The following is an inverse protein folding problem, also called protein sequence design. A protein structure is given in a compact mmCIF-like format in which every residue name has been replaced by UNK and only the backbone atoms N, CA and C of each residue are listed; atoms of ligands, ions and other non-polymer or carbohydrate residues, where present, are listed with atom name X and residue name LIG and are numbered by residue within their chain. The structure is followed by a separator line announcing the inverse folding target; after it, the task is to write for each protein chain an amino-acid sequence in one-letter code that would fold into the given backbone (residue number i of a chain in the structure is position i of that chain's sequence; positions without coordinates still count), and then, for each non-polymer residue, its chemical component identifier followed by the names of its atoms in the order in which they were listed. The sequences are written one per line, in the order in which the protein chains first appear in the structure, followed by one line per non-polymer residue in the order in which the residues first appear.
data_IF_973139260978
#
_entry.id   IF_973139260978
#
_cell.length_a   1.000
_cell.length_b   1.000
_cell.length_c   1.000
_cell.angle_alpha   90.00
_cell.angle_beta   90.00
_cell.angle_gamma   90.00
#
_symmetry.space_group_name_H-M   'P 1'
#
loop_
_entity.id
_entity.type
_entity.pdbx_description
1 polymer ?
#
# COMPACT_ATOMS: atom_id res chain seq x y z
N UNK A 1 7.79 -28.11 -11.48
CA UNK A 1 6.57 -28.22 -10.91
C UNK A 1 5.20 -27.73 -11.86
N UNK A 2 3.75 -27.95 -11.73
CA UNK A 2 3.30 -27.23 -12.89
C UNK A 2 2.56 -26.16 -12.21
N UNK A 3 2.61 -25.47 -13.65
CA UNK A 3 1.85 -24.15 -13.93
C UNK A 3 1.16 -23.42 -12.80
N UNK A 4 -0.25 -24.62 -12.25
CA UNK A 4 -1.33 -24.03 -11.08
C UNK A 4 -0.40 -24.34 -9.95
N UNK A 5 0.15 -25.15 -9.27
CA UNK A 5 0.97 -25.32 -8.43
C UNK A 5 1.95 -24.36 -7.78
N UNK A 6 2.72 -23.89 -8.98
CA UNK A 6 3.89 -22.76 -8.58
C UNK A 6 2.64 -21.52 -8.16
N UNK A 7 1.71 -20.65 -9.10
CA UNK A 7 0.51 -19.88 -8.76
C UNK A 7 0.55 -20.05 -7.33
N UNK A 8 -0.35 -20.86 -7.07
CA UNK A 8 -0.71 -21.37 -6.08
C UNK A 8 0.39 -21.23 -4.32
N UNK A 9 1.26 -21.62 -4.67
CA UNK A 9 2.85 -21.65 -3.52
C UNK A 9 2.74 -19.99 -3.52
N UNK A 10 2.67 -19.17 -4.56
CA UNK A 10 3.58 -18.14 -5.32
C UNK A 10 2.45 -17.35 -4.09
N UNK A 11 0.90 -16.99 -4.55
CA UNK A 11 -0.19 -16.43 -3.70
C UNK A 11 -0.31 -16.62 -2.29
N UNK A 12 0.20 -18.01 -2.20
CA UNK A 12 0.20 -18.35 -0.73
C UNK A 12 1.32 -17.34 -0.12
N UNK A 13 2.91 -17.26 -0.27
CA UNK A 13 3.98 -16.66 -0.01
C UNK A 13 3.58 -15.44 0.33
N UNK A 14 2.67 -14.47 -0.83
CA UNK A 14 2.57 -13.30 -0.66
C UNK A 14 1.45 -12.92 0.02
N UNK A 15 0.20 -13.47 0.32
CA UNK A 15 -0.79 -13.71 1.42
C UNK A 15 0.02 -13.48 2.68
N UNK A 16 0.90 -14.64 3.03
CA UNK A 16 1.17 -15.04 4.30
C UNK A 16 2.33 -13.82 4.73
N UNK A 17 3.13 -13.39 3.64
CA UNK A 17 3.79 -12.04 4.16
C UNK A 17 2.55 -10.97 4.25
N UNK A 18 2.05 -10.97 3.97
CA UNK A 18 1.14 -9.59 3.55
C UNK A 18 0.18 -9.67 4.92
N UNK A 19 -0.09 -10.88 5.25
CA UNK A 19 -1.19 -10.97 6.51
C UNK A 19 -0.08 -10.89 7.83
N UNK A 20 1.03 -11.06 7.46
CA UNK A 20 1.86 -10.20 8.91
C UNK A 20 1.90 -8.55 9.02
N UNK A 21 1.77 -8.14 7.94
CA UNK A 21 1.55 -6.39 7.99
C UNK A 21 -0.27 -6.42 8.99
N UNK A 22 -1.20 -7.16 8.14
CA UNK A 22 -2.50 -7.12 8.95
C UNK A 22 -2.42 -7.32 10.19
N UNK A 23 -1.59 -8.43 10.54
CA UNK A 23 -1.30 -8.35 12.08
C UNK A 23 -0.51 -7.62 12.83
N UNK A 24 -0.20 -6.41 12.13
CA UNK A 24 0.74 -5.60 12.75
C UNK A 24 -0.23 -4.03 13.05
N UNK A 25 -1.60 -4.14 12.64
CA UNK A 25 -2.59 -3.41 13.31
C UNK A 25 -2.78 -3.72 14.53
N UNK A 26 -2.66 -4.57 15.02
CA UNK A 26 -2.89 -5.11 16.59
C UNK A 26 -1.80 -4.22 17.67
N UNK A 27 -0.80 -3.86 17.23
CA UNK A 27 0.32 -2.47 17.56
C UNK A 27 0.01 -1.35 17.70
N UNK A 28 -0.62 -0.70 16.84
CA UNK A 28 -1.87 0.16 16.31
C UNK A 28 -2.78 1.05 17.57
N UNK A 29 -2.73 2.04 18.12
CA UNK A 29 -4.27 2.55 18.72
C UNK A 29 -4.68 3.01 16.91
N UNK A 30 -6.23 2.92 17.49
CA UNK A 30 -7.55 3.53 16.23
C UNK A 30 -8.37 3.88 17.09
N UNK A 31 -8.33 5.67 17.11
CA UNK A 31 -9.83 5.96 17.49
C UNK A 31 -11.25 5.28 16.91
N UNK A 32 -11.70 4.71 17.79
CA UNK A 32 -13.24 3.82 17.53
C UNK A 32 -13.96 4.79 18.18
N UNK A 33 -14.67 5.41 16.91
CA UNK A 33 -16.08 5.63 16.90
C UNK A 33 -17.02 5.31 17.95
N UNK A 34 -16.85 5.23 19.30
CA UNK A 34 -17.58 4.49 20.44
C UNK A 34 -19.14 4.92 19.94
N UNK A 35 -19.83 5.73 19.51
CA UNK A 35 -20.63 6.60 19.04
C UNK A 35 -21.38 5.59 17.77
N UNK A 36 -20.41 4.75 17.52
CA UNK A 36 -21.72 3.96 16.40
C UNK A 36 -21.98 2.84 17.26
N UNK A 37 -22.45 2.42 18.25
CA UNK A 37 -22.47 1.03 18.56
C UNK A 37 -22.94 1.58 19.96
N UNK A 38 -24.52 0.70 20.48
CA UNK A 38 -25.22 0.54 21.04
C UNK A 38 -24.92 0.62 22.40
N UNK A 39 -26.05 1.55 23.27
CA UNK A 39 -25.29 1.59 24.74
C UNK A 39 -24.92 0.34 24.90
N UNK A 40 -26.01 -0.71 24.82
CA UNK A 40 -26.00 -2.12 25.63
C UNK A 40 -24.53 -2.95 24.73
N UNK A 41 -23.89 -2.56 23.77
CA UNK A 41 -22.82 -3.16 23.07
C UNK A 41 -21.72 -2.73 23.82
N UNK A 42 -21.06 -3.68 24.57
CA UNK A 42 -19.72 -3.72 24.99
C UNK A 42 -18.74 -4.62 24.81
N UNK A 43 -18.10 -4.46 23.36
CA UNK A 43 -16.97 -5.04 23.10
C UNK A 43 -15.80 -5.03 23.76
N UNK A 44 -14.89 -5.86 24.48
CA UNK A 44 -13.46 -5.64 24.76
C UNK A 44 -12.76 -5.08 23.96
N UNK A 45 -11.89 -4.31 24.33
CA UNK A 45 -10.55 -3.48 23.51
C UNK A 45 -10.14 -4.82 22.24
N UNK A 46 -9.97 -5.86 23.34
CA UNK A 46 -9.49 -6.93 22.03
C UNK A 46 -10.52 -7.35 21.13
N UNK A 47 -11.50 -7.44 21.26
CA UNK A 47 -12.23 -8.39 20.32
C UNK A 47 -12.45 -7.27 19.29
N UNK A 48 -12.50 -5.98 19.61
CA UNK A 48 -12.28 -5.26 18.91
C UNK A 48 -10.80 -4.66 18.11
N UNK A 49 -9.93 -4.79 18.30
CA UNK A 49 -8.43 -4.99 17.67
C UNK A 49 -8.51 -5.99 16.88
N UNK A 50 -9.18 -7.36 17.05
CA UNK A 50 -9.35 -8.75 16.26
C UNK A 50 -11.08 -8.01 14.92
N UNK A 51 -11.36 -7.73 15.26
CA UNK A 51 -12.73 -7.03 14.48
C UNK A 51 -11.71 -6.37 13.56
N UNK A 52 -11.22 -5.37 13.32
CA UNK A 52 -10.64 -4.30 12.54
C UNK A 52 -9.49 -5.34 11.86
N UNK A 53 -9.09 -6.18 11.76
CA UNK A 53 -8.42 -7.21 10.79
C UNK A 53 -8.76 -7.96 9.86
N UNK A 54 -10.31 -7.97 9.77
CA UNK A 54 -11.28 -8.77 8.96
C UNK A 54 -11.10 -8.14 7.84
N UNK A 55 -11.27 -6.89 7.26
CA UNK A 55 -11.82 -5.83 6.21
C UNK A 55 -10.32 -5.86 5.91
N UNK A 56 -9.21 -5.49 6.18
CA UNK A 56 -7.76 -6.01 5.71
C UNK A 56 -7.44 -7.54 5.11
N UNK A 57 -7.99 -8.33 5.85
CA UNK A 57 -7.20 -9.89 5.95
C UNK A 57 -8.44 -10.34 4.34
N UNK A 58 -9.68 -9.42 3.82
CA UNK A 58 -10.82 -9.93 2.97
C UNK A 58 -9.91 -9.02 1.74
N UNK A 59 -9.69 -8.39 1.75
CA UNK A 59 -9.09 -7.24 1.34
C UNK A 59 -7.56 -7.87 0.24
N UNK A 60 -6.79 -8.22 1.47
CA UNK A 60 -5.47 -9.01 0.97
C UNK A 60 -5.84 -10.23 0.10
N UNK A 61 -6.80 -11.02 0.90
CA UNK A 61 -6.88 -11.99 -0.01
C UNK A 61 -7.68 -12.07 -1.28
N UNK A 62 -8.07 -11.32 -1.57
CA UNK A 62 -8.96 -10.83 -2.58
C UNK A 62 -7.55 -10.18 -3.83
N UNK A 63 -7.09 -9.23 -3.44
CA UNK A 63 -5.87 -8.89 -3.90
C UNK A 63 -4.55 -10.00 -4.40
N UNK A 64 -4.32 -10.86 -3.36
CA UNK A 64 -3.38 -11.96 -4.00
C UNK A 64 -4.26 -12.51 -4.41
N UNK A 65 -5.06 -12.95 -4.77
CA UNK A 65 -6.24 -13.85 -5.95
C UNK A 65 -5.92 -13.24 -7.01
N UNK A 66 -6.81 -12.05 -7.25
CA UNK A 66 -6.23 -11.37 -8.62
C UNK A 66 -4.82 -11.08 -9.30
N UNK A 67 -4.15 -10.58 -8.55
CA UNK A 67 -2.33 -10.76 -8.89
C UNK A 67 -2.25 -11.69 -9.02
N UNK A 68 -2.25 -12.68 -8.49
CA UNK A 68 -1.60 -14.29 -9.08
C UNK A 68 -2.68 -15.24 -10.51
N UNK A 69 -3.81 -14.73 -10.21
CA UNK A 69 -4.37 -14.79 -12.03
C UNK A 69 -3.71 -14.38 -12.97
N UNK A 70 -3.93 -12.64 -12.59
CA UNK A 70 -3.63 -11.47 -13.76
C UNK A 70 -2.23 -11.53 -14.25
N UNK A 71 -1.53 -11.32 -13.20
CA UNK A 71 0.10 -11.25 -13.45
C UNK A 71 0.63 -11.27 -14.67
N UNK A 72 0.74 -12.64 -15.09
CA UNK A 72 1.33 -13.31 -16.16
C UNK A 72 1.36 -12.49 -17.43
N UNK A 73 0.00 -12.25 -17.59
CA UNK A 73 -0.25 -11.43 -19.46
C UNK A 73 -0.23 -10.12 -18.85
N UNK A 74 0.52 -9.28 -18.00
CA UNK A 74 0.71 -7.99 -17.73
C UNK A 74 2.04 -7.42 -17.95
N UNK A 75 3.51 -8.58 -17.74
CA UNK A 75 4.79 -8.11 -17.69
C UNK A 75 5.14 -7.94 -16.87
N UNK A 76 4.59 -7.92 -15.08
CA UNK A 76 4.70 -7.32 -14.11
C UNK A 76 5.24 -8.67 -13.45
N UNK A 77 6.10 -8.01 -12.32
CA UNK A 77 6.92 -9.42 -11.68
C UNK A 77 6.79 -9.26 -10.47
N UNK A 78 7.30 -10.38 -9.70
CA UNK A 78 7.25 -10.50 -8.86
C UNK A 78 9.27 -11.13 -7.88
N UNK A 79 10.22 -10.64 -8.43
CA UNK A 79 11.25 -11.74 -8.52
C UNK A 79 11.55 -12.14 -7.31
N UNK A 80 11.66 -11.51 -6.10
CA UNK A 80 12.16 -12.28 -5.36
C UNK A 80 10.59 -13.56 -4.87
N UNK A 81 9.77 -13.11 -4.70
CA UNK A 81 8.66 -13.81 -4.96
C UNK A 81 9.09 -15.00 -5.50
N UNK A 82 9.10 -14.80 -6.44
CA UNK A 82 9.74 -16.07 -8.04
C UNK A 82 10.84 -17.09 -7.49
N UNK A 83 11.89 -16.27 -7.01
CA UNK A 83 12.85 -16.66 -6.57
C UNK A 83 12.94 -18.00 -5.50
N UNK A 84 12.25 -17.37 -4.26
CA UNK A 84 11.80 -18.46 -3.20
C UNK A 84 10.69 -19.51 -3.44
N UNK A 85 9.83 -19.60 -4.32
CA UNK A 85 8.96 -20.17 -4.73
C UNK A 85 9.74 -21.57 -5.31
N UNK A 86 10.40 -21.00 -6.93
CA UNK A 86 11.40 -21.72 -7.72
C UNK A 86 12.22 -22.54 -7.13
N UNK A 87 12.75 -22.27 -6.30
CA UNK A 87 14.34 -23.12 -5.72
C UNK A 87 15.16 -23.13 -7.14
N UNK A 88 15.59 -22.13 -8.13
CA UNK A 88 16.12 -22.12 -9.29
C UNK A 88 17.17 -21.56 -8.79
N UNK A 89 18.70 -22.44 -9.03
CA UNK A 89 19.91 -21.47 -9.03
C UNK A 89 20.31 -19.94 -9.74
N UNK A 90 18.63 -19.11 -9.87
CA UNK A 90 19.24 -18.04 -10.22
C UNK A 90 19.65 -16.94 -9.53
N UNK A 91 20.90 -16.29 -9.73
CA UNK A 91 21.36 -15.26 -9.20
C UNK A 91 20.54 -14.23 -9.02
N UNK A 92 20.00 -13.46 -7.75
CA UNK A 92 19.10 -13.08 -7.38
C UNK A 92 20.03 -11.40 -7.49
N UNK A 93 18.74 -10.61 -8.35
CA UNK A 93 19.89 -8.96 -8.82
C UNK A 93 19.26 -8.09 -7.73
N UNK A 94 20.23 -7.59 -7.14
CA UNK A 94 20.05 -6.73 -5.93
C UNK A 94 19.21 -5.79 -6.18
N UNK A 95 19.47 -5.01 -7.71
CA UNK A 95 19.14 -4.21 -8.31
C UNK A 95 17.65 -3.52 -8.28
N UNK A 96 16.46 -4.55 -8.08
CA UNK A 96 15.30 -4.30 -7.57
C UNK A 96 15.07 -3.55 -6.02
N UNK A 97 16.28 -3.62 -5.02
CA UNK A 97 16.06 -3.37 -3.74
C UNK A 97 16.86 -2.04 -3.86
N UNK A 98 18.21 -2.07 -4.97
CA UNK A 98 18.70 -0.72 -4.74
C UNK A 98 17.50 0.20 -5.25
N UNK A 99 16.89 0.29 -6.47
CA UNK A 99 15.79 1.31 -6.95
C UNK A 99 14.86 1.23 -6.02
N UNK A 100 14.20 0.76 -5.21
CA UNK A 100 13.14 0.69 -4.07
C UNK A 100 13.91 1.57 -2.84
N UNK A 101 15.28 1.25 -2.38
CA UNK A 101 15.86 2.44 -1.71
C UNK A 101 15.74 3.97 -2.16
N UNK A 102 16.43 3.87 -3.89
CA UNK A 102 16.36 5.09 -4.21
C UNK A 102 15.01 5.78 -4.28
N UNK A 103 14.22 5.24 -4.97
CA UNK A 103 12.92 5.67 -5.02
C UNK A 103 11.97 5.70 -3.68
N UNK A 104 12.06 5.09 -2.58
CA UNK A 104 11.83 5.49 -0.68
C UNK A 104 12.49 6.86 -0.57
N UNK A 105 13.34 7.36 -0.78
CA UNK A 105 14.05 8.61 -0.41
C UNK A 105 13.51 9.39 -1.04
N UNK A 106 13.40 9.12 -2.78
CA UNK A 106 13.02 10.05 -3.14
C UNK A 106 11.08 10.69 -3.00
N UNK A 107 11.01 9.32 -2.81
CA UNK A 107 9.19 9.97 -2.04
C UNK A 107 9.07 9.72 -0.59
N UNK A 108 9.67 9.44 -0.12
CA UNK A 108 10.17 10.22 1.20
C UNK A 108 10.61 11.65 1.19
N UNK A 109 11.50 12.69 1.17
CA UNK A 109 11.77 13.82 0.81
C UNK A 109 10.38 14.15 -0.37
N UNK A 110 9.91 14.27 -1.31
CA UNK A 110 8.70 14.62 -1.94
C UNK A 110 7.98 15.04 -0.79
N UNK A 111 7.06 13.70 -0.53
CA UNK A 111 6.30 13.48 0.28
C UNK A 111 6.17 14.58 1.67
N UNK A 112 7.65 14.78 2.56
CA UNK A 112 7.92 16.14 3.20
C UNK A 112 7.88 17.36 2.56
N UNK A 113 7.98 17.50 1.44
CA UNK A 113 8.11 19.12 0.84
C UNK A 113 6.68 19.21 0.79
N UNK A 114 5.70 18.24 0.62
CA UNK A 114 4.25 18.14 0.04
C UNK A 114 3.65 18.77 1.89
N UNK A 115 4.09 17.95 2.31
CA UNK A 115 3.91 18.30 3.70
C UNK A 115 4.16 19.63 4.22
N UNK A 116 5.23 20.04 4.20
CA UNK A 116 5.79 21.79 4.45
C UNK A 116 4.90 22.72 3.74
N UNK A 117 4.48 22.61 2.67
CA UNK A 117 3.62 23.01 1.26
C UNK A 117 2.28 23.37 2.05
N UNK A 118 1.85 22.41 2.68
CA UNK A 118 0.46 21.99 3.20
C UNK A 118 0.15 22.55 4.50
N UNK A 119 1.21 22.13 5.33
CA UNK A 119 0.95 22.61 6.77
C UNK A 119 0.50 23.93 7.08
N UNK A 120 0.85 25.00 6.57
CA UNK A 120 0.36 26.78 7.04
C UNK A 120 -1.75 26.54 6.72
N UNK A 121 -1.97 25.92 5.83
CA UNK A 121 -3.10 25.68 5.57
C UNK A 121 -4.32 24.31 6.42
N UNK A 122 -3.25 23.39 6.77
CA UNK A 122 -4.34 22.90 7.61
C UNK A 122 -5.11 22.90 9.01
N UNK A 123 -6.11 22.54 9.17
CA UNK A 123 -6.59 22.96 10.51
C UNK A 123 -5.87 22.71 11.68
N UNK A 124 -6.02 23.65 12.76
CA UNK A 124 -5.08 22.84 14.04
C UNK A 124 -5.12 21.75 14.65
N UNK A 125 -6.95 21.14 14.80
CA UNK A 125 -7.55 20.40 15.15
C UNK A 125 -6.96 19.07 14.60
N UNK A 126 -6.01 19.05 13.39
CA UNK A 126 -5.95 17.76 12.92
C UNK A 126 -4.53 17.98 12.97
N UNK A 127 -3.99 18.91 12.58
CA UNK A 127 -2.21 18.84 13.31
C UNK A 127 -1.92 18.11 15.01
N UNK A 128 -3.02 18.61 15.83
CA UNK A 128 -3.02 17.65 17.11
C UNK A 128 -3.45 16.10 17.05
N UNK A 129 -4.21 16.20 16.09
CA UNK A 129 -4.34 14.85 16.38
C UNK A 129 -3.95 13.57 15.39
N UNK A 130 -3.17 14.21 14.49
CA UNK A 130 -2.02 13.49 13.67
C UNK A 130 -0.18 13.51 14.19
N UNK A 131 -0.61 14.08 15.74
CA UNK A 131 0.69 13.88 16.74
C UNK A 131 0.80 13.13 17.21
N UNK A 132 -0.81 12.58 18.04
CA UNK A 132 -1.46 12.00 18.92
C UNK A 132 -1.74 10.56 18.11
N UNK A 133 -2.29 10.56 17.14
CA UNK A 133 -2.65 9.26 16.26
C UNK A 133 -2.09 8.95 15.16
N UNK A 134 -0.62 8.34 15.99
CA UNK A 134 -0.02 7.35 14.68
C UNK A 134 0.13 6.21 15.06
N UNK A 135 -0.41 5.34 13.92
CA UNK A 135 0.10 4.22 13.63
C UNK A 135 1.54 4.04 14.45
N UNK A 136 1.84 2.34 14.68
CA UNK A 136 2.98 2.31 15.19
C UNK A 136 4.22 1.67 14.38
N UNK A 137 5.36 2.35 14.15
CA UNK A 137 6.29 2.32 13.23
C UNK A 137 6.29 1.03 12.56
N UNK A 138 6.01 -0.23 13.80
CA UNK A 138 5.94 -1.75 12.79
C UNK A 138 4.49 -1.50 11.98
N UNK A 139 3.68 -1.23 12.35
CA UNK A 139 2.74 -0.79 11.43
C UNK A 139 2.61 -0.10 9.92
N UNK A 140 3.56 0.51 10.41
CA UNK A 140 4.15 1.45 9.13
C UNK A 140 4.91 0.74 7.91
N UNK A 141 5.57 0.24 8.75
CA UNK A 141 6.52 -0.53 8.14
C UNK A 141 5.98 -1.87 7.31
N UNK A 142 5.37 -2.47 8.09
CA UNK A 142 4.94 -3.94 7.78
C UNK A 142 3.52 -3.48 6.97
N UNK A 143 2.55 -2.96 7.37
CA UNK A 143 0.99 -2.51 6.63
C UNK A 143 1.26 -1.95 5.54
N UNK A 144 2.20 -0.69 5.98
CA UNK A 144 1.94 0.18 4.70
C UNK A 144 3.05 -0.06 3.68
N UNK A 145 4.34 -0.27 4.28
CA UNK A 145 5.15 -0.66 3.25
C UNK A 145 5.01 -2.11 2.82
N UNK A 146 4.39 -3.09 3.03
CA UNK A 146 3.93 -4.51 2.68
C UNK A 146 2.86 -4.75 2.01
N UNK A 147 1.93 -4.66 3.16
CA UNK A 147 0.67 -4.88 3.03
C UNK A 147 0.37 -4.37 1.64
N UNK A 148 0.27 -2.43 1.43
CA UNK A 148 -1.02 -1.58 0.79
C UNK A 148 -0.19 -2.15 -0.65
N UNK A 149 1.23 -2.50 -0.78
CA UNK A 149 1.70 -2.73 -1.74
C UNK A 149 1.36 -3.87 -2.43
N UNK A 150 0.63 -5.14 -1.39
CA UNK A 150 -0.02 -6.22 -2.22
C UNK A 150 -1.60 -5.68 -2.50
N UNK A 151 -2.22 -4.91 -1.86
CA UNK A 151 -3.32 -4.58 -2.12
C UNK A 151 -3.46 -3.94 -3.57
N UNK A 152 -2.35 -2.47 -3.73
CA UNK A 152 -2.86 -1.87 -4.80
C UNK A 152 -2.11 -2.04 -5.70
N UNK A 153 -0.65 -2.65 -6.02
CA UNK A 153 0.31 -2.92 -7.10
C UNK A 153 0.25 -4.15 -7.19
N UNK A 154 -0.02 -5.23 -6.02
CA UNK A 154 -0.18 -6.50 -7.14
C UNK A 154 -1.55 -7.00 -7.31
N UNK A 155 -2.70 -6.24 -6.48
CA UNK A 155 -3.64 -6.78 -7.01
C UNK A 155 -4.69 -5.83 -8.04
N UNK A 156 -4.74 -4.43 -7.93
CA UNK A 156 -5.73 -3.37 -8.25
C UNK A 156 -4.65 -2.84 -9.49
N UNK A 157 -3.19 -2.42 -9.64
CA UNK A 157 -2.53 -1.72 -10.66
C UNK A 157 -2.19 -3.33 -11.56
N UNK A 158 -2.10 -4.51 -10.70
CA UNK A 158 -2.02 -5.87 -12.38
C UNK A 158 -3.59 -5.77 -12.89
N UNK A 159 -5.09 -5.49 -12.37
CA UNK A 159 -6.21 -5.64 -12.65
C UNK A 159 -5.82 -4.63 -13.64
N UNK A 160 -5.76 -3.46 -13.59
CA UNK A 160 -5.96 -2.27 -14.76
C UNK A 160 -4.91 -2.44 -15.72
N UNK A 161 -3.54 -2.66 -15.78
CA UNK A 161 -2.50 -3.12 -16.85
C UNK A 161 -3.64 -4.57 -17.94
N UNK A 162 -4.47 -4.99 -16.85
CA UNK A 162 -4.92 -6.42 -17.36
C UNK A 162 -5.46 -6.02 -18.53
N UNK A 163 -6.92 -5.71 -17.88
CA UNK A 163 -7.59 -4.85 -18.92
C UNK A 163 -7.14 -4.02 -19.95
N UNK A 164 -6.17 -2.77 -19.73
CA UNK A 164 -5.52 -1.68 -20.82
C UNK A 164 -5.18 -2.91 -21.50
N UNK A 165 -4.56 -4.00 -21.26
CA UNK A 165 -3.55 -4.82 -22.60
C UNK A 165 -4.54 -5.64 -23.54
N UNK A 166 -6.27 -5.96 -22.80
CA UNK A 166 -6.98 -6.79 -23.54
C UNK A 166 -7.62 -5.14 -24.72
N UNK A 167 -7.63 -3.96 -24.01
CA UNK A 167 -8.25 -3.12 -25.05
C UNK A 167 -7.30 -2.73 -25.76
N UNK A 168 -5.80 -2.99 -25.49
CA UNK A 168 -5.06 -1.77 -26.25
C UNK A 168 -3.90 -2.60 -26.38
N UNK A 169 -3.59 -3.88 -26.75
CA UNK A 169 -2.33 -4.60 -26.62
C UNK A 169 -1.24 -4.46 -27.04
N UNK A 170 -1.48 -3.25 -27.80
CA UNK A 170 0.02 -2.83 -28.47
C UNK A 170 0.29 -1.67 -27.98
N UNK A 171 -0.25 -1.26 -27.30
CA UNK A 171 0.14 0.08 -26.10
C UNK A 171 0.67 0.31 -24.65
N UNK A 172 1.59 -1.16 -24.55
CA UNK A 172 2.05 -1.43 -23.72
C UNK A 172 2.74 -0.68 -22.52
N UNK A 173 3.17 0.59 -22.60
CA UNK A 173 3.78 1.69 -22.24
C UNK A 173 2.92 2.90 -21.71
N UNK A 174 1.69 2.57 -22.39
CA UNK A 174 0.84 3.97 -21.95
C UNK A 174 -0.42 3.03 -21.44
N UNK A 175 -0.87 1.91 -20.91
CA UNK A 175 -1.75 1.00 -20.30
C UNK A 175 -0.70 1.33 -19.18
N UNK A 176 0.79 0.45 -18.53
CA UNK A 176 0.82 0.67 -17.73
C UNK A 176 1.04 2.29 -17.17
N UNK A 177 1.33 3.38 -17.70
CA UNK A 177 1.30 4.66 -17.28
C UNK A 177 0.03 4.58 -16.50
N UNK A 178 -0.55 4.74 -17.43
CA UNK A 178 -2.67 5.02 -16.99
C UNK A 178 -2.98 4.18 -15.60
N UNK A 179 -2.30 2.84 -15.61
CA UNK A 179 -2.18 1.85 -14.35
C UNK A 179 -1.85 2.32 -13.65
N UNK A 180 -0.92 2.95 -13.44
CA UNK A 180 -0.26 3.38 -11.80
C UNK A 180 -0.88 4.63 -11.97
N UNK A 181 -1.05 5.57 -12.52
CA UNK A 181 -1.84 6.56 -11.75
C UNK A 181 -3.24 6.15 -11.59
N UNK A 182 -4.03 5.74 -12.22
CA UNK A 182 -5.15 4.83 -11.57
C UNK A 182 -5.11 4.03 -10.24
N UNK A 183 -4.18 3.67 -10.60
CA UNK A 183 -3.96 2.69 -8.79
C UNK A 183 -3.24 4.08 -7.76
N UNK A 184 -2.56 4.60 -8.15
CA UNK A 184 -2.03 5.73 -7.01
C UNK A 184 -3.32 6.53 -7.04
N UNK A 185 -4.41 7.34 -7.84
CA UNK A 185 -5.48 7.58 -7.32
C UNK A 185 -6.84 7.41 -6.39
N UNK A 186 -6.54 5.92 -6.71
CA UNK A 186 -7.94 5.25 -5.91
C UNK A 186 -6.76 4.69 -4.25
N UNK A 187 -5.72 4.67 -4.62
CA UNK A 187 -4.98 4.39 -3.32
C UNK A 187 -5.68 6.03 -2.14
N UNK A 188 -4.84 7.09 -3.18
CA UNK A 188 -5.21 8.31 -2.00
C UNK A 188 -6.34 8.86 -1.83
N UNK A 189 -7.19 8.23 -2.78
CA UNK A 189 -9.39 7.64 -1.89
C UNK A 189 -9.40 7.31 -1.35
N UNK A 190 -8.78 5.88 -1.33
CA UNK A 190 -8.61 5.24 -0.44
C UNK A 190 -8.12 5.02 1.07
N UNK A 191 -7.75 6.77 1.25
CA UNK A 191 -7.27 7.13 2.94
C UNK A 191 -8.59 8.09 3.41
N UNK A 192 -9.44 8.32 2.61
CA UNK A 192 -10.35 9.18 2.87
C UNK A 192 -11.41 8.85 3.98
N UNK A 193 -11.91 7.58 3.99
CA UNK A 193 -12.49 7.03 5.62
C UNK A 193 -11.79 7.03 6.80
N UNK A 194 -10.87 6.83 6.96
CA UNK A 194 -10.25 7.08 7.95
C UNK A 194 -9.78 8.25 7.89
N UNK A 195 -9.45 9.22 6.82
CA UNK A 195 -9.57 10.98 7.25
C UNK A 195 -10.94 11.56 7.91
N UNK A 196 -12.00 10.99 7.19
CA UNK A 196 -13.55 10.82 8.27
C UNK A 196 -13.79 10.84 9.40
N UNK A 197 -12.78 9.21 10.10
CA UNK A 197 -12.84 9.08 11.73
C UNK A 197 -12.14 9.87 12.44
N UNK A 198 -11.02 10.66 11.85
CA UNK A 198 -10.71 11.92 12.48
C UNK A 198 -11.13 13.32 12.36
N UNK A 199 -11.73 13.22 11.33
CA UNK A 199 -12.10 14.65 10.88
C UNK A 199 -13.61 14.66 10.07
N UNK A 200 -15.14 15.14 10.90
CA UNK A 200 -15.91 15.17 10.27
C UNK A 200 -16.29 15.90 8.80
N UNK A 201 -15.99 17.37 9.20
CA UNK A 201 -15.93 17.76 7.82
C UNK A 201 -14.29 18.39 7.20
N UNK A 202 -13.79 17.75 6.80
CA UNK A 202 -12.52 17.40 6.53
C UNK A 202 -12.35 19.47 4.93
N UNK A 203 -11.27 19.99 5.34
CA UNK A 203 -11.42 21.21 4.54
C UNK A 203 -11.12 20.73 3.21
N UNK A 204 -11.14 21.80 2.28
CA UNK A 204 -10.30 21.46 1.08
C UNK A 204 -9.00 21.15 0.57
N UNK A 205 -8.59 22.29 1.35
CA UNK A 205 -6.60 22.06 1.84
C UNK A 205 -6.46 20.45 2.38
N UNK A 206 -7.09 20.34 3.35
CA UNK A 206 -6.83 18.91 3.96
C UNK A 206 -7.43 17.93 3.34
N UNK A 207 -8.11 17.96 2.23
CA UNK A 207 -8.50 16.75 0.89
C UNK A 207 -7.27 17.03 0.08
N UNK A 208 -6.84 17.84 -0.24
CA UNK A 208 -5.60 18.15 -0.96
C UNK A 208 -4.77 17.83 -1.06
N UNK A 209 -4.32 18.39 0.62
CA UNK A 209 -2.94 17.71 1.60
C UNK A 209 -2.91 15.81 0.92
N UNK A 210 -4.04 15.42 1.41
CA UNK A 210 -4.17 13.49 1.61
C UNK A 210 -4.22 13.28 0.36
N UNK A 211 -4.78 13.86 -0.40
CA UNK A 211 -4.26 13.56 -2.11
C UNK A 211 -3.58 13.49 -2.60
N UNK A 212 -2.26 14.53 -2.25
CA UNK A 212 -1.17 15.33 -3.06
C UNK A 212 0.13 13.89 -2.57
N UNK A 213 -0.23 14.24 -0.75
CA UNK A 213 0.88 12.88 -0.30
C UNK A 213 0.77 11.60 -0.99
N UNK A 214 -0.48 10.74 -0.54
CA UNK A 214 -0.68 9.62 -1.33
C UNK A 214 -0.20 9.22 -2.76
N UNK A 215 -0.88 10.43 -3.53
CA UNK A 215 -0.66 10.27 -4.95
C UNK A 215 0.99 10.58 -5.33
N UNK A 216 1.69 11.09 -4.53
CA UNK A 216 3.15 11.54 -4.41
C UNK A 216 4.32 10.02 -4.74
N UNK A 217 3.65 9.21 -3.27
CA UNK A 217 4.29 7.76 -3.19
C UNK A 217 3.51 6.89 -3.94
N UNK A 218 2.16 7.27 -4.46
CA UNK A 218 1.47 6.27 -5.80
C UNK A 218 2.32 6.14 -6.88
N UNK A 219 2.68 7.27 -7.16
CA UNK A 219 2.99 7.13 -8.58
C UNK A 219 4.50 6.68 -8.36
N UNK A 220 5.46 6.95 -7.57
CA UNK A 220 6.32 6.94 -7.32
C UNK A 220 6.86 4.61 -7.40
N UNK A 221 5.82 4.36 -6.78
CA UNK A 221 5.85 2.67 -6.08
C UNK A 221 5.25 2.05 -6.95
N UNK A 222 4.02 2.54 -7.84
CA UNK A 222 3.43 2.04 -8.84
C UNK A 222 4.49 1.58 -10.07
N UNK A 223 5.85 3.30 -10.56
CA UNK A 223 6.32 3.11 -11.48
C UNK A 223 7.20 2.09 -11.05
N UNK A 224 8.20 1.86 -9.78
CA UNK A 224 8.80 0.99 -9.76
C UNK A 224 8.10 -0.48 -9.56
N UNK A 225 7.06 -0.66 -9.03
CA UNK A 225 6.38 -2.15 -9.37
C UNK A 225 6.79 -2.12 -11.07
N UNK A 226 6.37 -1.64 -11.67
CA UNK A 226 6.54 -1.79 -13.07
C UNK A 226 7.77 -2.10 -14.20
N UNK A 227 8.67 -1.05 -13.51
CA UNK A 227 10.23 -1.26 -13.73
C UNK A 227 11.22 -2.60 -13.57
N UNK A 228 10.62 -2.33 -11.87
CA UNK A 228 11.52 -3.43 -10.87
C UNK A 228 11.08 -4.61 -9.98
N UNK A 229 9.74 -4.93 -10.10
CA UNK A 229 8.99 -5.92 -9.68
C UNK A 229 8.61 -5.00 -7.92
N UNK A 230 7.66 -6.08 -7.71
CA UNK A 230 7.15 -5.71 -6.81
C UNK A 230 7.13 -5.31 -4.98
N UNK A 231 8.48 -6.01 -5.18
CA UNK A 231 9.68 -5.92 -3.38
C UNK A 231 10.54 -4.38 -3.63
N UNK A 232 10.28 -3.93 -4.79
CA UNK A 232 11.17 -2.78 -5.47
C UNK A 232 10.16 -1.89 -4.89
N UNK A 233 8.66 -1.79 -4.69
CA UNK A 233 7.50 -1.01 -4.46
C UNK A 233 7.77 -0.90 -3.46
N UNK A 234 7.63 -2.01 -2.34
CA UNK A 234 7.68 -2.28 -0.86
C UNK A 234 9.05 -1.99 -0.25
N UNK A 235 9.87 -2.03 -0.40
CA UNK A 235 11.07 -1.45 0.12
C UNK A 235 11.06 0.02 -0.04
N UNK A 236 10.70 0.61 -1.07
CA UNK A 236 10.50 2.11 -1.88
C UNK A 236 9.34 2.40 -0.59
N UNK A 237 8.61 1.81 -0.25
CA UNK A 237 7.55 2.84 0.41
C UNK A 237 7.80 2.36 2.35
N UNK A 238 8.71 1.09 2.22
CA UNK A 238 9.25 1.52 3.60
C UNK A 238 9.98 2.28 4.42
N UNK A 239 10.82 2.67 2.81
CA UNK A 239 12.09 3.89 3.11
C UNK A 239 11.39 4.99 3.22
N UNK A 240 10.01 4.96 2.63
CA UNK A 240 9.46 6.61 2.87
C UNK A 240 9.25 6.90 3.68
N UNK A 241 8.75 5.85 4.59
CA UNK A 241 8.41 5.87 5.85
C UNK A 241 9.74 6.19 6.69
N UNK A 242 10.61 5.33 6.66
CA UNK A 242 11.35 5.52 7.89
C UNK A 242 12.59 7.29 6.98
N UNK A 243 12.51 7.78 6.18
CA UNK A 243 12.69 9.04 5.75
C UNK A 243 11.75 10.39 6.69
N UNK A 244 10.75 9.93 6.17
CA UNK A 244 9.43 10.65 6.97
C UNK A 244 9.53 10.70 8.47
N UNK A 245 9.87 9.60 9.31
CA UNK A 245 10.36 9.77 10.43
C UNK A 245 11.47 10.14 10.90
N UNK A 246 12.41 9.94 10.18
CA UNK A 246 13.95 10.82 10.43
C UNK A 246 13.88 12.45 10.36
N UNK A 247 13.36 13.04 9.21
CA UNK A 247 12.83 14.31 9.42
C UNK A 247 11.62 14.65 10.35
N UNK A 248 10.63 14.00 11.12
CA UNK A 248 9.67 14.19 11.99
C UNK A 248 9.87 14.36 13.49
#
# INVERSE_FOLDING_TARGET
MSSRRYTLKKGLLIFLVGFVGVCSLLFSSFPLPTELFPDDFSLSETELKLLILINPTLLLAFSVILGSLLQRPTRLTTPYFDYLVKLEQRTLSSQPLVHGVAGGIIAGLSISFVTWLFVPYLPQTYLALSESVQPAVITRLLYGGITEEILVRFGLMTLFVWIGLKIAPRAITGVHITAVLLAALLFAIGHFPALLMMVDAPTPALIAYILCGNLTGGVVFGYLYWKQGLESAMVAHIVTHLVMIGFG
#
